data_IF_448475599582
#
_entry.id   IF_448475599582
#
_cell.length_a   1.000
_cell.length_b   1.000
_cell.length_c   1.000
_cell.angle_alpha   90.00
_cell.angle_beta   90.00
_cell.angle_gamma   90.00
#
_symmetry.space_group_name_H-M   'P 1'
#
loop_
_entity.id
_entity.type
_entity.pdbx_description
1 polymer ?
#
# COMPACT_ATOMS: atom_id res chain seq x y z
N UNK A 1 -11.21 7.31 10.31
CA UNK A 1 -10.61 5.92 9.19
C UNK A 1 -9.53 6.48 8.32
N UNK A 2 -8.94 5.57 8.48
CA UNK A 2 -7.44 5.59 8.49
C UNK A 2 -6.81 5.79 6.26
N UNK A 3 -5.95 6.28 6.67
CA UNK A 3 -5.94 6.63 5.00
C UNK A 3 -4.32 6.83 4.91
N UNK A 4 -4.05 6.54 3.51
CA UNK A 4 -2.85 6.51 3.07
C UNK A 4 -2.22 7.24 1.89
N UNK A 5 -0.77 7.15 1.66
CA UNK A 5 -0.45 8.03 0.69
C UNK A 5 0.44 7.00 0.02
N UNK A 6 0.49 7.38 -1.46
CA UNK A 6 1.44 6.10 -2.30
C UNK A 6 2.46 7.74 -2.97
N UNK A 7 3.37 7.03 -2.92
CA UNK A 7 4.07 8.34 -3.58
C UNK A 7 5.21 7.37 -4.41
N UNK A 8 4.73 7.22 -5.60
CA UNK A 8 5.82 6.71 -6.46
C UNK A 8 6.90 7.04 -7.36
N UNK A 9 7.88 6.29 -7.09
CA UNK A 9 9.44 6.73 -7.45
C UNK A 9 10.13 5.84 -8.51
N UNK A 10 10.64 6.75 -9.67
CA UNK A 10 11.00 5.93 -10.84
C UNK A 10 12.38 6.55 -10.92
N UNK A 11 13.21 5.90 -11.11
CA UNK A 11 14.50 6.32 -11.18
C UNK A 11 15.71 5.40 -11.72
N UNK A 12 17.02 5.11 -12.12
CA UNK A 12 18.00 4.25 -12.21
C UNK A 12 18.24 4.23 -10.79
N UNK A 13 18.52 2.71 -10.86
CA UNK A 13 18.54 2.08 -9.73
C UNK A 13 20.11 2.56 -8.75
N UNK A 14 20.89 2.96 -9.33
CA UNK A 14 21.80 3.69 -8.25
C UNK A 14 21.17 4.70 -7.45
N UNK A 15 20.58 5.38 -8.35
CA UNK A 15 19.86 6.55 -7.73
C UNK A 15 18.60 6.72 -6.85
N UNK A 16 18.00 5.23 -7.26
CA UNK A 16 17.06 4.79 -6.36
C UNK A 16 17.39 4.81 -4.71
N UNK A 17 18.74 3.82 -4.74
CA UNK A 17 19.47 3.24 -3.49
C UNK A 17 19.68 4.90 -3.20
N UNK A 18 20.00 5.56 -3.46
CA UNK A 18 20.40 6.79 -2.60
C UNK A 18 19.09 7.46 -2.21
N UNK A 19 17.69 7.49 -2.77
CA UNK A 19 16.50 7.75 -2.56
C UNK A 19 16.14 7.18 -1.24
N UNK A 20 16.01 6.05 -1.66
CA UNK A 20 16.28 4.86 -0.06
C UNK A 20 17.04 5.34 0.86
N UNK A 21 17.78 5.25 0.98
CA UNK A 21 18.94 5.89 2.53
C UNK A 21 17.83 7.40 2.60
N UNK A 22 17.95 8.41 1.90
CA UNK A 22 17.17 10.00 2.35
C UNK A 22 16.06 9.82 3.23
N UNK A 23 14.99 8.68 2.48
CA UNK A 23 13.52 7.87 3.20
C UNK A 23 13.76 7.36 4.43
N UNK A 24 14.94 6.56 4.43
CA UNK A 24 14.80 6.01 5.71
C UNK A 24 15.39 7.17 6.89
N UNK A 25 16.55 7.74 6.67
CA UNK A 25 17.33 8.85 7.34
C UNK A 25 16.94 10.17 7.64
N UNK A 26 16.14 10.26 6.49
CA UNK A 26 15.75 12.29 6.60
C UNK A 26 14.21 12.23 6.71
N UNK A 27 13.79 11.49 5.62
CA UNK A 27 11.53 11.72 5.44
C UNK A 27 11.19 11.09 6.66
N UNK A 28 11.19 9.94 7.19
CA UNK A 28 11.11 9.02 7.87
C UNK A 28 10.58 9.34 9.55
N UNK A 29 11.69 10.33 9.86
CA UNK A 29 11.54 10.53 11.21
C UNK A 29 10.27 11.99 11.29
N UNK A 30 10.68 12.68 10.47
CA UNK A 30 9.76 13.49 10.16
C UNK A 30 8.41 13.58 10.14
N UNK A 31 8.33 12.93 9.11
CA UNK A 31 6.55 12.48 8.87
C UNK A 31 6.43 11.13 9.72
N UNK A 32 6.91 10.33 10.39
CA UNK A 32 6.49 10.06 11.93
C UNK A 32 6.31 10.61 13.27
N UNK A 33 6.79 11.60 13.12
CA UNK A 33 6.74 12.82 13.99
C UNK A 33 5.59 13.52 13.82
N UNK A 34 4.67 13.82 12.37
CA UNK A 34 3.98 14.33 12.25
C UNK A 34 2.25 13.88 12.92
N UNK A 35 1.53 14.73 13.82
CA UNK A 35 0.06 14.62 14.42
C UNK A 35 -1.07 13.25 13.37
N UNK A 36 -1.26 12.67 13.66
CA UNK A 36 -2.00 11.68 13.31
C UNK A 36 -1.52 10.55 12.27
N UNK A 37 0.11 10.73 12.05
CA UNK A 37 0.97 9.63 11.83
C UNK A 37 0.81 8.03 12.03
N UNK A 38 0.24 6.95 11.41
CA UNK A 38 0.54 5.83 11.96
C UNK A 38 1.42 5.07 11.22
N UNK A 39 2.90 5.60 10.61
CA UNK A 39 4.01 4.88 10.37
C UNK A 39 3.97 5.06 8.59
N UNK A 40 5.11 4.55 8.50
CA UNK A 40 5.35 4.43 6.80
C UNK A 40 5.74 3.26 6.39
N UNK A 41 5.99 2.76 5.42
CA UNK A 41 6.45 1.66 4.60
C UNK A 41 7.09 2.04 3.14
N UNK A 42 8.01 1.35 3.04
CA UNK A 42 8.72 1.46 1.39
C UNK A 42 9.11 0.21 0.81
N UNK A 43 8.42 0.39 -0.72
CA UNK A 43 8.51 -1.46 -1.31
C UNK A 43 9.52 -0.76 -2.23
N UNK A 44 10.39 -1.29 -2.71
CA UNK A 44 11.00 -1.77 -3.87
C UNK A 44 10.92 -2.91 -4.84
N UNK A 45 10.27 -2.44 -6.05
CA UNK A 45 10.06 -3.24 -7.21
C UNK A 45 10.80 -4.23 -7.45
N UNK A 46 10.54 -5.67 -7.65
CA UNK A 46 11.40 -7.22 -8.44
C UNK A 46 11.99 -6.18 -9.67
N UNK A 47 11.20 -5.40 -10.48
CA UNK A 47 11.99 -4.93 -11.38
C UNK A 47 12.63 -3.59 -10.99
N UNK A 48 13.77 -3.52 -11.43
CA UNK A 48 14.76 -2.44 -11.00
C UNK A 48 14.33 -0.95 -11.37
N UNK A 49 14.58 -0.14 -10.37
CA UNK A 49 14.10 1.57 -10.81
C UNK A 49 12.76 1.81 -10.53
N UNK A 50 12.18 0.92 -9.63
CA UNK A 50 10.70 1.45 -9.39
C UNK A 50 10.78 1.36 -7.90
N UNK A 51 10.00 2.48 -6.76
CA UNK A 51 9.84 2.12 -5.81
C UNK A 51 8.78 2.84 -5.03
N UNK A 52 7.65 2.59 -4.05
CA UNK A 52 6.55 3.20 -3.45
C UNK A 52 7.18 3.54 -2.03
N UNK A 53 6.67 5.00 -2.00
CA UNK A 53 6.60 5.04 -0.26
C UNK A 53 5.36 5.62 0.29
N UNK A 54 4.53 4.60 1.43
CA UNK A 54 3.76 4.51 1.42
C UNK A 54 3.69 5.33 3.13
N UNK A 55 2.67 6.64 3.21
CA UNK A 55 2.51 6.50 4.43
C UNK A 55 1.08 6.88 5.06
N UNK A 56 0.58 6.34 6.65
CA UNK A 56 -0.12 5.91 7.06
C UNK A 56 -0.77 6.95 7.93
N UNK A 57 -2.24 7.51 7.88
CA UNK A 57 -2.49 8.74 8.46
C UNK A 57 -4.20 7.74 9.66
N UNK A 58 -4.27 8.30 10.34
CA UNK A 58 -5.39 8.10 11.02
C UNK A 58 -6.32 9.02 10.87
N UNK A 59 -6.51 9.66 10.10
CA UNK A 59 -7.49 10.70 9.44
C UNK A 59 -7.74 11.13 7.58
N UNK A 60 -8.52 11.85 7.30
CA UNK A 60 -8.13 12.47 5.93
C UNK A 60 -7.85 13.92 6.50
N UNK A 61 -7.83 14.34 7.18
CA UNK A 61 -7.39 15.62 7.77
C UNK A 61 -5.94 15.64 8.16
N UNK A 62 -6.00 14.42 9.07
CA UNK A 62 -4.31 14.05 8.90
C UNK A 62 -2.97 14.00 8.13
N UNK A 63 -3.69 13.47 6.79
CA UNK A 63 -3.05 13.24 5.94
C UNK A 63 -3.16 14.32 5.12
N UNK A 64 -4.06 15.25 5.00
CA UNK A 64 -4.35 16.47 4.68
C UNK A 64 -3.46 17.26 5.50
N UNK A 65 -3.24 17.54 6.66
CA UNK A 65 -2.28 18.85 7.01
C UNK A 65 -0.65 17.91 6.85
N UNK A 66 -0.51 16.84 6.76
CA UNK A 66 0.70 16.35 6.31
C UNK A 66 1.04 16.92 5.01
N UNK A 67 0.41 17.01 4.17
CA UNK A 67 0.86 17.46 2.42
C UNK A 67 2.24 18.68 2.12
N UNK A 68 2.35 19.50 3.38
CA UNK A 68 3.41 20.46 3.69
C UNK A 68 4.55 19.87 3.33
N UNK A 69 4.72 18.97 4.30
CA UNK A 69 5.71 18.16 4.57
C UNK A 69 5.97 16.89 3.52
N UNK A 70 5.01 16.61 2.90
CA UNK A 70 5.64 15.48 2.24
C UNK A 70 5.90 15.77 1.02
N UNK A 71 5.18 17.13 0.82
CA UNK A 71 4.96 18.07 -0.77
C UNK A 71 7.09 18.34 -0.38
N UNK A 72 7.83 18.45 0.11
CA UNK A 72 9.26 18.96 0.37
C UNK A 72 9.65 17.49 0.43
N UNK A 73 9.23 16.41 0.38
CA UNK A 73 10.19 15.08 0.50
C UNK A 73 9.88 14.93 -0.70
N UNK A 74 8.67 14.65 -1.57
CA UNK A 74 8.38 14.50 -2.82
C UNK A 74 9.54 15.35 -3.71
N UNK A 75 9.57 16.72 -3.73
CA UNK A 75 9.84 17.45 -4.14
C UNK A 75 11.54 17.38 -4.17
N UNK A 76 11.96 17.17 -3.39
CA UNK A 76 13.51 16.85 -3.04
C UNK A 76 13.06 14.94 -4.02
N UNK A 77 12.79 14.32 -3.85
CA UNK A 77 12.82 13.03 -4.61
C UNK A 77 12.64 13.32 -5.99
N UNK A 78 12.19 14.30 -6.08
CA UNK A 78 11.54 14.72 -7.93
C UNK A 78 13.25 15.25 -8.55
N UNK A 79 14.44 16.05 -7.50
CA UNK A 79 15.06 16.71 -7.99
C UNK A 79 16.08 15.80 -8.17
N UNK A 80 16.30 14.63 -7.18
CA UNK A 80 17.12 13.59 -6.91
C UNK A 80 17.36 12.97 -7.97
N UNK A 81 15.95 12.18 -8.69
CA UNK A 81 15.71 11.63 -9.67
C UNK A 81 15.54 12.18 -11.31
N UNK A 82 15.16 13.51 -11.14
CA UNK A 82 15.66 14.25 -12.34
C UNK A 82 13.70 14.17 -13.33
N UNK A 83 12.75 13.56 -11.78
CA UNK A 83 11.69 13.02 -12.79
C UNK A 83 10.59 13.57 -11.77
N UNK A 84 9.19 13.81 -12.08
CA UNK A 84 7.70 14.25 -11.19
C UNK A 84 7.95 12.59 -9.70
N UNK A 85 7.96 12.86 -9.15
CA UNK A 85 7.21 11.70 -7.88
C UNK A 85 5.75 12.12 -7.64
N UNK A 86 5.14 11.40 -8.47
CA UNK A 86 3.45 11.31 -8.10
C UNK A 86 2.55 11.00 -6.84
N UNK A 87 1.59 11.05 -6.64
CA UNK A 87 0.88 10.45 -5.36
C UNK A 87 -0.12 10.60 -5.80
N UNK A 88 -1.23 9.17 -4.69
CA UNK A 88 -2.19 8.73 -4.97
C UNK A 88 -3.39 8.76 -2.94
N UNK A 89 -3.87 9.11 -3.43
CA UNK A 89 -4.33 9.14 -1.88
C UNK A 89 -5.12 8.21 -1.74
N UNK A 90 -5.72 7.29 -0.77
CA UNK A 90 -6.77 5.83 -0.51
C UNK A 90 -7.55 6.17 0.74
N UNK A 91 -8.46 5.37 1.46
CA UNK A 91 -8.72 5.22 2.37
C UNK A 91 -8.23 3.34 2.79
N UNK A 92 -7.82 3.43 3.89
CA UNK A 92 -7.61 1.93 4.09
C UNK A 92 -8.55 1.46 4.57
N UNK A 93 -9.46 0.85 3.61
CA UNK A 93 -10.50 0.03 3.83
C UNK A 93 -10.85 -1.74 5.03
N UNK A 94 -9.37 -2.12 4.42
CA UNK A 94 -8.93 -3.63 4.76
C UNK A 94 -7.10 -3.14 5.62
N UNK A 95 -6.91 -3.85 6.99
CA UNK A 95 -5.96 -3.57 7.55
C UNK A 95 -5.92 -4.90 8.42
N UNK A 96 -4.93 -5.85 7.69
CA UNK A 96 -5.05 -7.24 8.42
C UNK A 96 -3.70 -7.66 8.40
N UNK A 97 -3.11 -8.15 9.30
CA UNK A 97 -1.48 -8.61 9.71
C UNK A 97 -1.68 -9.57 10.97
N UNK A 98 -1.13 -10.45 11.35
CA UNK A 98 -0.77 -11.41 11.72
C UNK A 98 0.30 -10.79 13.35
N UNK A 99 1.88 -10.17 12.35
CA UNK A 99 2.95 -10.15 13.12
C UNK A 99 3.21 -8.74 12.28
N UNK A 100 3.91 -7.71 13.29
CA UNK A 100 4.69 -6.88 12.58
C UNK A 100 5.01 -7.02 11.33
N UNK A 101 5.44 -6.44 10.12
CA UNK A 101 6.00 -6.91 8.82
C UNK A 101 7.74 -6.32 8.60
N UNK A 102 8.33 -7.44 8.31
CA UNK A 102 9.89 -7.41 8.50
C UNK A 102 10.08 -6.86 7.15
N UNK A 103 11.82 -5.80 6.91
CA UNK A 103 12.13 -6.13 5.47
C UNK A 103 12.63 -7.22 5.24
N UNK A 104 12.65 -7.58 4.03
CA UNK A 104 12.76 -8.62 3.04
C UNK A 104 11.98 -9.16 2.34
N UNK A 105 10.25 -9.36 3.36
CA UNK A 105 9.37 -9.92 3.15
C UNK A 105 8.64 -9.34 1.28
N UNK A 106 7.85 -10.10 0.71
CA UNK A 106 7.56 -9.82 -0.16
C UNK A 106 5.93 -9.42 -0.56
N UNK A 107 6.07 -8.73 -1.26
CA UNK A 107 4.77 -7.66 -1.75
C UNK A 107 3.89 -8.48 -2.62
N UNK A 108 2.59 -8.72 -3.04
CA UNK A 108 2.11 -8.17 -4.35
C UNK A 108 1.20 -7.65 -4.13
N UNK A 109 1.09 -6.38 -5.07
CA UNK A 109 0.20 -5.00 -5.34
C UNK A 109 -0.50 -5.76 -6.29
N UNK A 110 -1.82 -5.52 -6.10
CA UNK A 110 -2.83 -5.99 -7.29
C UNK A 110 -3.66 -4.00 -7.61
N UNK A 111 -3.66 -3.89 -8.70
CA UNK A 111 -4.63 -2.76 -8.83
C UNK A 111 -5.83 -3.38 -10.40
N UNK A 112 -6.93 -2.35 -9.17
CA UNK A 112 -8.26 -2.92 -10.20
C UNK A 112 -9.31 -1.18 -9.79
N UNK A 113 -10.16 -1.83 -10.67
CA UNK A 113 -11.05 -0.74 -11.15
C UNK A 113 -12.86 -1.58 -10.80
N UNK A 114 -13.55 -0.86 -10.43
CA UNK A 114 -14.89 -1.26 -10.42
C UNK A 114 -15.58 -0.22 -10.36
N UNK A 115 -17.10 -0.48 -10.77
CA UNK A 115 -17.95 0.67 -10.58
C UNK A 115 -17.73 1.42 -9.23
N UNK A 116 -18.18 2.36 -9.00
CA UNK A 116 -18.23 3.13 -7.30
C UNK A 116 -18.97 2.47 -6.67
N UNK A 117 -20.03 2.57 -7.20
CA UNK A 117 -21.67 1.34 -6.65
C UNK A 117 -20.81 0.30 -5.91
N UNK A 118 -20.12 -0.84 -6.73
CA UNK A 118 -19.42 -2.51 -6.21
C UNK A 118 -18.29 -2.10 -4.83
N UNK A 119 -17.55 -0.79 -4.77
CA UNK A 119 -16.64 -0.46 -3.74
C UNK A 119 -17.32 -1.44 -2.77
N UNK A 120 -18.26 -0.97 -1.67
CA UNK A 120 -18.25 -1.69 -0.88
C UNK A 120 -18.60 -2.92 -0.45
N UNK A 121 -19.24 -3.31 -1.31
CA UNK A 121 -19.39 -5.08 -1.36
C UNK A 121 -18.34 -5.80 -1.79
N UNK A 122 -17.28 -5.36 -2.74
CA UNK A 122 -15.52 -6.13 -2.51
C UNK A 122 -14.75 -5.33 -1.73
N UNK A 123 -14.94 -4.29 -0.56
CA UNK A 123 -14.51 -4.11 0.48
C UNK A 123 -15.02 -5.58 1.57
N UNK A 124 -16.43 -5.67 1.58
CA UNK A 124 -17.08 -6.37 2.91
C UNK A 124 -16.34 -8.32 2.15
N UNK A 125 -16.46 -8.69 0.84
CA UNK A 125 -16.23 -9.43 0.33
C UNK A 125 -14.55 -10.01 0.56
N UNK A 126 -13.70 -8.67 0.50
CA UNK A 126 -12.06 -8.50 0.50
C UNK A 126 -12.16 -9.44 1.91
N UNK A 127 -12.50 -8.29 3.34
CA UNK A 127 -12.35 -8.74 4.30
C UNK A 127 -12.88 -10.16 4.80
N UNK A 128 -14.24 -10.03 4.59
CA UNK A 128 -14.90 -11.68 5.19
C UNK A 128 -14.56 -12.85 4.22
N UNK A 129 -14.06 -12.90 3.28
CA UNK A 129 -14.20 -14.08 2.42
C UNK A 129 -12.28 -14.51 2.25
N UNK A 130 -11.56 -13.36 1.54
CA UNK A 130 -10.55 -12.94 0.77
C UNK A 130 -9.21 -13.34 1.51
N UNK A 131 -9.38 -12.73 2.88
CA UNK A 131 -8.19 -12.57 3.92
C UNK A 131 -8.51 -13.66 5.00
N UNK A 132 -9.14 -14.12 5.15
CA UNK A 132 -9.90 -15.51 5.76
C UNK A 132 -8.48 -16.50 5.58
N UNK A 133 -9.20 -16.67 3.56
CA UNK A 133 -8.73 -17.94 2.80
C UNK A 133 -6.86 -17.38 2.61
N UNK A 134 -6.15 -15.88 2.49
CA UNK A 134 -5.45 -15.81 2.22
C UNK A 134 -4.30 -15.93 3.56
N UNK A 135 -5.00 -16.08 4.72
CA UNK A 135 -4.15 -16.29 5.93
C UNK A 135 -4.43 -17.59 6.25
N UNK A 136 -5.13 -18.83 5.67
CA UNK A 136 -4.80 -20.01 5.99
C UNK A 136 -3.31 -20.58 4.98
N UNK A 137 -3.03 -19.96 4.12
CA UNK A 137 -2.43 -19.90 3.17
C UNK A 137 -0.72 -19.80 3.29
N UNK A 138 0.34 -20.96 3.33
CA UNK A 138 1.40 -20.85 4.00
C UNK A 138 2.54 -19.85 3.65
N UNK A 139 2.76 -19.09 4.95
CA UNK A 139 3.74 -17.90 4.33
C UNK A 139 3.12 -16.48 4.39
N UNK A 140 1.40 -16.41 4.57
CA UNK A 140 1.00 -15.32 5.25
C UNK A 140 1.45 -14.60 5.89
N UNK A 141 1.72 -13.08 5.94
CA UNK A 141 1.89 -11.77 6.58
C UNK A 141 1.16 -11.19 6.71
N UNK A 142 0.32 -10.97 6.00
CA UNK A 142 -0.82 -9.50 5.78
C UNK A 142 -1.54 -9.46 4.59
N UNK A 143 -2.29 -8.26 4.91
CA UNK A 143 -3.20 -8.51 3.60
C UNK A 143 -4.05 -6.50 3.70
N UNK A 144 -4.01 -6.20 3.00
CA UNK A 144 -4.57 -4.32 2.86
C UNK A 144 -5.23 -4.63 2.12
N UNK A 145 -6.87 -3.65 1.74
CA UNK A 145 -7.20 -2.96 0.58
C UNK A 145 -7.03 -1.87 0.84
N UNK A 146 -6.89 -1.06 0.08
CA UNK A 146 -7.33 0.38 0.17
C UNK A 146 -8.08 1.00 -1.26
N UNK A 147 -8.42 1.75 -1.00
CA UNK A 147 -10.14 2.15 -1.82
C UNK A 147 -10.01 3.40 -2.01
N UNK A 148 -10.68 3.65 -3.65
CA UNK A 148 -11.23 5.13 -3.79
C UNK A 148 -13.05 5.06 -3.95
N UNK A 149 -13.51 5.21 -2.81
CA UNK A 149 -15.06 4.73 -2.94
C UNK A 149 -15.76 5.86 -3.83
N UNK A 150 -15.02 7.15 -4.71
CA UNK A 150 -15.98 7.93 -5.54
C UNK A 150 -15.18 7.76 -6.96
N UNK A 151 -13.58 7.37 -7.19
CA UNK A 151 -13.21 7.07 -8.56
C UNK A 151 -13.57 5.69 -8.78
N UNK A 152 -13.75 4.71 -7.76
CA UNK A 152 -13.99 3.15 -7.87
C UNK A 152 -12.71 2.37 -7.64
N UNK A 153 -12.08 3.11 -8.03
CA UNK A 153 -10.23 2.33 -7.70
C UNK A 153 -9.67 1.66 -6.53
N UNK A 154 -9.30 0.51 -6.75
CA UNK A 154 -8.95 -0.59 -5.54
C UNK A 154 -7.63 -0.93 -6.29
N UNK A 155 -7.01 -1.10 -4.65
CA UNK A 155 -5.58 -1.54 -4.43
C UNK A 155 -5.13 -2.55 -3.56
N UNK A 156 -5.01 -3.81 -4.12
CA UNK A 156 -4.99 -5.29 -2.57
C UNK A 156 -3.50 -5.02 -2.77
N UNK A 157 -3.12 -4.81 -1.11
CA UNK A 157 -1.03 -5.25 -1.25
C UNK A 157 -1.29 -6.40 -0.38
N UNK A 158 -1.11 -7.80 -0.64
CA UNK A 158 -0.95 -8.49 -0.26
C UNK A 158 0.57 -9.12 0.76
N UNK A 159 1.29 -9.52 1.36
CA UNK A 159 2.96 -9.44 2.37
C UNK A 159 2.59 -10.77 2.63
N UNK A 160 3.66 -11.16 1.99
CA UNK A 160 4.13 -12.74 2.33
C UNK A 160 5.72 -13.26 2.93
N UNK A 161 5.77 -14.10 3.37
CA UNK A 161 7.30 -14.50 3.82
C UNK A 161 8.11 -14.22 2.90
N UNK A 162 8.12 -14.79 1.75
CA UNK A 162 9.11 -14.53 0.90
C UNK A 162 8.48 -14.74 -0.60
N UNK A 163 9.34 -14.61 -1.76
CA UNK A 163 8.88 -14.78 -3.46
C UNK A 163 8.11 -15.94 -3.64
N UNK A 164 8.78 -17.29 -2.75
CA UNK A 164 7.96 -18.53 -3.49
C UNK A 164 6.23 -18.52 -2.50
N UNK A 165 6.07 -18.21 -1.18
CA UNK A 165 5.13 -18.14 -0.96
C UNK A 165 4.27 -16.98 -1.64
N UNK A 166 4.70 -15.78 -2.03
CA UNK A 166 3.94 -15.13 -2.74
C UNK A 166 3.53 -15.62 -4.03
N UNK A 167 4.05 -16.46 -5.08
CA UNK A 167 3.98 -16.87 -6.08
C UNK A 167 2.58 -17.92 -6.03
N UNK A 168 3.11 -18.78 -4.98
CA UNK A 168 2.04 -19.86 -4.24
C UNK A 168 0.54 -19.77 -3.84
N UNK A 169 0.55 -18.15 -3.57
CA UNK A 169 -0.44 -17.63 -3.37
C UNK A 169 -1.56 -17.19 -4.47
N UNK A 170 -2.72 -17.66 -4.20
CA UNK A 170 -4.38 -17.22 -4.91
C UNK A 170 -4.46 -16.21 -5.20
N UNK A 171 -4.74 -15.61 -6.67
CA UNK A 171 -5.02 -14.42 -6.73
C UNK A 171 -6.10 -13.91 -5.97
N UNK A 172 -6.28 -12.81 -5.34
CA UNK A 172 -7.01 -12.06 -5.13
C UNK A 172 -8.06 -11.72 -5.83
N UNK A 173 -7.97 -11.23 -7.06
CA UNK A 173 -8.60 -11.28 -8.21
C UNK A 173 -9.50 -11.85 -8.44
N UNK A 174 -9.57 -13.18 -8.84
CA UNK A 174 -10.38 -14.18 -8.83
C UNK A 174 -11.01 -14.51 -7.79
N UNK A 175 -11.12 -14.48 -6.61
CA UNK A 175 -11.40 -15.09 -5.55
C UNK A 175 -12.62 -13.55 -5.26
N UNK A 176 -12.53 -12.60 -5.42
CA UNK A 176 -13.68 -11.26 -5.85
C UNK A 176 -14.34 -11.53 -6.70
N UNK A 177 -13.91 -11.85 -8.31
CA UNK A 177 -14.77 -11.91 -8.96
C UNK A 177 -15.42 -13.22 -9.06
N UNK A 178 -15.06 -14.05 -8.10
CA UNK A 178 -16.17 -15.53 -8.15
C UNK A 178 -17.13 -15.49 -7.24
N UNK A 179 -17.19 -14.31 -6.21
CA UNK A 179 -18.16 -14.51 -5.45
C UNK A 179 -18.51 -13.21 -5.35
N UNK A 180 -18.76 -12.18 -5.88
CA UNK A 180 -19.41 -10.78 -5.58
C UNK A 180 -19.50 -10.08 -7.13
N UNK A 181 -18.85 -10.35 -7.98
CA UNK A 181 -18.65 -9.69 -9.77
C UNK A 181 -18.87 -10.19 -10.78
N UNK A 182 -19.78 -9.78 -11.74
CA UNK A 182 -19.90 -10.24 -13.28
C UNK A 182 -18.96 -9.59 -13.32
N UNK A 183 -17.86 -10.68 -14.81
CA UNK A 183 -16.29 -10.59 -15.07
C UNK A 183 -16.03 -9.00 -15.77
N UNK A 184 -17.27 -8.39 -16.05
CA UNK A 184 -17.86 -7.29 -16.57
C UNK A 184 -17.18 -5.82 -15.36
N UNK A 185 -17.29 -5.98 -14.35
CA UNK A 185 -17.70 -5.41 -13.45
C UNK A 185 -16.09 -4.98 -12.68
N UNK A 186 -14.92 -5.94 -12.66
CA UNK A 186 -14.05 -5.43 -11.96
C UNK A 186 -12.61 -5.96 -13.26
N UNK A 187 -12.26 -4.65 -13.29
CA UNK A 187 -10.98 -4.48 -14.49
C UNK A 187 -9.70 -4.29 -13.58
N UNK A 188 -9.04 -5.77 -13.48
CA UNK A 188 -7.42 -5.69 -12.90
C UNK A 188 -6.47 -4.71 -14.08
N UNK A 189 -6.18 -3.80 -13.64
CA UNK A 189 -4.93 -2.61 -14.43
C UNK A 189 -3.78 -3.20 -14.21
N UNK A 190 -3.18 -4.15 -13.15
CA UNK A 190 -1.86 -3.78 -12.73
C UNK A 190 -1.91 -5.29 -11.87
N UNK A 191 -1.19 -6.19 -11.83
CA UNK A 191 -0.27 -6.97 -10.55
C UNK A 191 1.17 -6.49 -10.72
N UNK A 192 1.32 -5.95 -9.74
CA UNK A 192 3.19 -5.60 -9.40
C UNK A 192 3.49 -6.59 -8.55
N UNK A 193 5.24 -6.60 -8.18
CA UNK A 193 5.54 -7.67 -7.14
C UNK A 193 7.31 -6.35 -6.92
N UNK A 194 7.05 -6.14 -5.20
CA UNK A 194 7.60 -5.86 -4.24
C UNK A 194 8.43 -6.24 -3.64
N UNK A 195 9.60 -6.08 -3.03
CA UNK A 195 9.92 -6.30 -1.87
C UNK A 195 9.58 -5.19 -0.45
N UNK A 196 9.57 -5.72 0.53
CA UNK A 196 9.68 -4.75 1.72
C UNK A 196 10.76 -4.27 2.03
N UNK A 197 11.20 -2.65 1.97
CA UNK A 197 12.35 -2.02 2.59
C UNK A 197 12.38 -1.95 3.91
N UNK A 198 11.46 -1.55 4.55
CA UNK A 198 10.82 -1.07 6.17
C UNK A 198 9.39 -0.62 5.85
N UNK A 199 8.97 -1.29 7.21
CA UNK A 199 7.78 -0.67 7.63
C UNK A 199 7.52 -0.39 9.10
N UNK A 200 6.43 0.64 9.26
CA UNK A 200 6.16 0.88 10.74
C UNK A 200 5.00 1.23 10.78
N UNK A 201 3.99 0.96 9.89
CA UNK A 201 2.55 1.50 9.72
C UNK A 201 2.30 0.37 11.23
N UNK A 202 1.11 1.10 11.65
CA UNK A 202 -0.07 0.31 12.73
C UNK A 202 -0.92 0.57 12.41
N UNK A 203 -2.26 -0.24 13.29
CA UNK A 203 -3.47 -0.01 13.01
C UNK A 203 -3.52 1.48 14.14
N UNK A 204 -4.60 2.10 14.10
CA UNK A 204 -4.98 3.26 15.00
C UNK A 204 -5.29 2.19 16.30
N UNK A 205 -4.56 2.69 17.13
CA UNK A 205 -5.12 2.25 18.67
C UNK A 205 -6.59 2.38 18.98
N UNK A 206 -7.42 1.67 20.18
CA UNK A 206 -8.35 2.16 20.29
C UNK A 206 -8.67 3.42 20.57
N UNK A 207 -9.58 4.04 20.00
CA UNK A 207 -10.10 5.98 20.14
C UNK A 207 -10.01 5.83 22.14
N UNK A 208 -9.55 6.56 22.68
CA UNK A 208 -9.56 6.81 23.67
C UNK A 208 -10.93 7.51 23.97
N UNK A 209 -11.71 7.29 24.03
CA UNK A 209 -13.31 8.09 24.15
C UNK A 209 -13.12 9.06 25.69
#
# INVERSE_FOLDING_TARGET
MMHIRFSLITADPQVLAGCIGYLEGEARPVLESQSGSLGLSLLASDEPGVAIFESFWATHEALWLSEEAEALFRGELARRVNRPVTAEDYQVAVFEREAPLRSGEAVRLTRAEVKPSAVADVVDVYGDTAVPRLADTPGFCGALLFADPTGGQLLSQTVWRDPYARAASPSVAEMIRTEVLDEDDCQIRAVENYRLVFNSARKPGPAWW
#
